data_IF_574848478208
#
_entry.id   IF_574848478208
#
_cell.length_a   1.000
_cell.length_b   1.000
_cell.length_c   1.000
_cell.angle_alpha   90.00
_cell.angle_beta   90.00
_cell.angle_gamma   90.00
#
_symmetry.space_group_name_H-M   'P 1'
#
loop_
_entity.id
_entity.type
_entity.pdbx_description
1 polymer ?
#
# COMPACT_ATOMS: atom_id res chain seq x y z
N UNK A 1 21.45 19.90 10.21
CA UNK A 1 22.65 20.20 9.56
C UNK A 1 22.45 21.32 8.26
N UNK A 2 21.78 20.84 7.91
CA UNK A 2 21.29 22.83 6.80
C UNK A 2 21.49 23.63 7.68
N UNK A 3 21.11 24.30 8.88
CA UNK A 3 20.80 25.02 9.60
C UNK A 3 22.01 25.83 9.80
N UNK A 4 23.01 24.50 10.29
CA UNK A 4 24.43 24.74 10.84
C UNK A 4 25.05 25.13 9.24
N UNK A 5 25.06 24.69 8.45
CA UNK A 5 25.71 25.68 7.09
C UNK A 5 25.57 26.71 6.80
N UNK A 6 23.60 27.00 7.00
CA UNK A 6 23.61 28.48 7.14
C UNK A 6 24.23 29.42 7.97
N UNK A 7 24.08 29.16 9.28
CA UNK A 7 24.72 30.11 10.46
C UNK A 7 26.05 30.22 10.07
N UNK A 8 26.92 29.00 9.08
CA UNK A 8 28.42 29.30 9.71
C UNK A 8 28.48 29.51 7.36
N UNK A 9 27.84 29.99 6.80
CA UNK A 9 28.06 30.00 5.21
C UNK A 9 29.09 30.95 5.46
N UNK A 10 29.41 31.47 5.59
CA UNK A 10 30.95 32.40 5.43
C UNK A 10 32.29 31.66 5.50
N UNK A 11 32.11 30.91 6.71
CA UNK A 11 33.53 30.24 7.30
C UNK A 11 33.53 29.17 5.86
N UNK A 12 31.92 28.63 5.19
CA UNK A 12 32.35 27.79 3.96
C UNK A 12 32.91 28.51 3.09
N UNK A 13 32.48 29.78 2.80
CA UNK A 13 32.30 30.29 1.16
C UNK A 13 33.46 30.29 0.74
N UNK A 14 35.09 30.09 0.61
CA UNK A 14 35.48 29.45 0.15
C UNK A 14 35.69 28.02 -0.15
N UNK A 15 35.38 27.71 0.25
CA UNK A 15 35.16 25.71 0.42
C UNK A 15 34.26 25.56 -1.13
N UNK A 16 34.49 25.37 -2.17
CA UNK A 16 33.42 24.94 -2.98
C UNK A 16 32.62 23.75 -2.61
N UNK A 17 33.27 22.34 -2.29
CA UNK A 17 33.34 21.61 -1.71
C UNK A 17 31.82 21.50 -0.90
N UNK A 18 32.23 21.94 0.11
CA UNK A 18 31.72 22.11 1.57
C UNK A 18 30.27 22.82 1.04
N UNK A 19 30.11 24.24 0.51
CA UNK A 19 28.73 24.94 -0.12
C UNK A 19 28.01 23.79 -1.15
N UNK A 20 28.62 23.35 -1.75
CA UNK A 20 28.15 21.75 -2.24
C UNK A 20 27.46 20.89 -1.64
N UNK A 21 27.97 20.26 -0.76
CA UNK A 21 27.30 19.72 0.45
C UNK A 21 26.66 19.74 0.84
N UNK A 22 26.68 20.84 1.70
CA UNK A 22 24.96 22.17 2.15
C UNK A 22 23.93 21.86 1.37
N UNK A 23 24.15 22.42 0.36
CA UNK A 23 23.47 22.21 -0.76
C UNK A 23 22.50 21.04 -0.81
N UNK A 24 23.08 20.03 -1.12
CA UNK A 24 22.78 18.50 -1.42
C UNK A 24 21.75 17.97 0.06
N UNK A 25 22.20 18.50 1.51
CA UNK A 25 22.16 18.30 2.44
C UNK A 25 20.44 18.75 2.36
N UNK A 26 20.21 20.53 2.10
CA UNK A 26 19.40 20.78 2.52
C UNK A 26 18.06 20.46 1.33
N UNK A 27 18.62 19.96 0.11
CA UNK A 27 18.15 19.54 -1.33
C UNK A 27 17.19 18.50 -0.69
N UNK A 28 17.89 17.40 -0.53
CA UNK A 28 17.73 15.53 0.07
C UNK A 28 16.85 15.83 1.74
N UNK A 29 17.04 17.13 2.24
CA UNK A 29 16.29 17.24 3.45
C UNK A 29 14.39 17.41 3.16
N UNK A 30 14.51 18.64 2.09
CA UNK A 30 13.39 19.28 1.15
C UNK A 30 12.29 18.06 1.13
N UNK A 31 13.45 17.59 0.10
CA UNK A 31 12.60 15.96 -0.73
C UNK A 31 12.17 14.72 0.20
N UNK A 32 12.99 14.47 1.53
CA UNK A 32 12.31 13.53 2.37
C UNK A 32 11.12 14.36 2.95
N UNK A 33 10.89 15.40 3.09
CA UNK A 33 9.44 16.12 4.22
C UNK A 33 8.85 16.22 2.86
N UNK A 34 8.69 16.21 1.84
CA UNK A 34 7.85 15.97 0.49
C UNK A 34 7.26 15.07 0.85
N UNK A 35 8.28 13.75 0.77
CA UNK A 35 7.98 12.43 0.65
C UNK A 35 6.82 11.88 1.43
N UNK A 36 7.82 12.09 2.90
CA UNK A 36 6.66 12.28 4.18
C UNK A 36 5.54 12.48 4.24
N UNK A 37 4.72 13.81 3.65
CA UNK A 37 3.76 13.84 3.31
C UNK A 37 3.01 13.12 2.65
N UNK A 38 3.50 13.08 1.05
CA UNK A 38 3.00 12.21 0.32
C UNK A 38 2.90 10.84 0.31
N UNK A 39 3.80 10.11 1.59
CA UNK A 39 3.62 8.93 2.00
C UNK A 39 2.08 8.49 3.23
N UNK A 40 1.70 10.21 4.19
CA UNK A 40 0.77 9.89 4.71
C UNK A 40 -0.56 10.07 3.51
N UNK A 41 -0.70 11.16 2.73
CA UNK A 41 -2.02 10.71 1.97
C UNK A 41 -2.45 9.91 1.05
N UNK A 42 -0.44 8.95 0.40
CA UNK A 42 -0.90 7.78 -0.02
C UNK A 42 -1.36 6.49 0.67
N UNK A 43 -1.24 6.56 1.76
CA UNK A 43 -2.36 5.62 2.90
C UNK A 43 -3.58 5.87 2.99
N UNK A 44 -3.61 7.04 2.66
CA UNK A 44 -5.35 7.11 2.97
C UNK A 44 -5.82 6.63 1.52
N UNK A 45 -5.33 7.30 0.55
CA UNK A 45 -5.60 6.42 -0.80
C UNK A 45 -5.59 5.04 -0.88
N UNK A 46 -4.98 4.34 -0.68
CA UNK A 46 -4.67 2.94 -0.47
C UNK A 46 -5.50 2.32 0.65
N UNK A 47 -5.97 2.90 1.12
CA UNK A 47 -7.03 2.58 2.46
C UNK A 47 -8.42 2.64 1.59
N UNK A 48 -8.63 3.76 1.30
CA UNK A 48 -9.81 3.84 0.00
C UNK A 48 -10.26 3.41 -1.13
N UNK A 49 -9.09 3.00 -2.14
CA UNK A 49 -8.97 1.88 -3.35
C UNK A 49 -9.34 0.82 -2.53
N UNK A 50 -8.76 0.55 -1.60
CA UNK A 50 -9.55 -0.96 -0.68
C UNK A 50 -10.89 -1.00 -0.51
N UNK A 51 -11.38 0.00 0.19
CA UNK A 51 -12.91 0.06 0.43
C UNK A 51 -13.30 0.29 -0.79
N UNK A 52 -13.34 0.95 -1.69
CA UNK A 52 -13.88 1.17 -2.89
C UNK A 52 -14.05 0.09 -3.74
N UNK A 53 -12.74 -1.25 -4.20
CA UNK A 53 -12.70 -2.45 -3.80
C UNK A 53 -13.90 -3.41 -3.35
N UNK A 54 -13.61 -3.30 -2.30
CA UNK A 54 -14.64 -4.42 -1.30
C UNK A 54 -16.12 -4.00 -1.79
N UNK A 55 -16.39 -2.35 -1.83
CA UNK A 55 -18.23 -2.09 -1.83
C UNK A 55 -18.51 -2.74 -3.39
N UNK A 56 -17.77 -2.58 -4.47
CA UNK A 56 -17.79 -2.93 -5.91
C UNK A 56 -17.46 -4.29 -6.11
N UNK A 57 -16.84 -5.10 -5.02
CA UNK A 57 -17.13 -6.62 -4.91
C UNK A 57 -18.11 -7.07 -4.42
N UNK A 58 -18.38 -6.34 -3.38
CA UNK A 58 -20.34 -6.62 -2.66
C UNK A 58 -21.23 -6.39 -3.92
N UNK A 59 -21.49 -5.33 -4.34
CA UNK A 59 -22.23 -4.80 -5.86
C UNK A 59 -22.59 -5.86 -6.82
N UNK A 60 -21.15 -6.57 -6.94
CA UNK A 60 -21.76 -7.30 -8.54
C UNK A 60 -21.80 -8.59 -7.95
N UNK A 61 -21.59 -8.90 -6.68
CA UNK A 61 -21.93 -10.54 -5.98
C UNK A 61 -23.63 -10.04 -5.86
N UNK A 62 -24.22 -8.96 -5.07
CA UNK A 62 -25.51 -8.45 -4.73
C UNK A 62 -26.01 -8.41 -6.11
N UNK A 63 -25.76 -8.13 -7.39
CA UNK A 63 -26.42 -8.53 -8.62
C UNK A 63 -26.89 -9.83 -9.15
N UNK A 64 -25.44 -10.45 -8.75
CA UNK A 64 -25.47 -12.05 -9.11
C UNK A 64 -26.44 -13.09 -8.46
N UNK A 65 -26.24 -12.34 -7.44
CA UNK A 65 -27.52 -13.19 -6.10
C UNK A 65 -28.73 -13.24 -6.56
N UNK A 66 -29.12 -11.83 -7.24
CA UNK A 66 -30.32 -12.11 -7.38
C UNK A 66 -30.87 -12.32 -8.66
N UNK A 67 -29.98 -12.87 -9.74
CA UNK A 67 -30.12 -13.67 -10.93
C UNK A 67 -30.51 -14.90 -10.30
N UNK A 68 -29.17 -15.57 -10.04
CA UNK A 68 -28.67 -16.55 -8.74
C UNK A 68 -30.34 -17.27 -8.06
N UNK A 69 -31.02 -15.94 -7.18
CA UNK A 69 -31.90 -16.58 -6.59
C UNK A 69 -33.68 -16.76 -7.82
N UNK A 70 -33.41 -15.65 -8.51
CA UNK A 70 -34.31 -16.45 -9.54
C UNK A 70 -34.16 -17.52 -10.31
N UNK A 71 -33.02 -17.48 -10.90
CA UNK A 71 -32.94 -18.64 -11.44
C UNK A 71 -33.12 -20.32 -10.92
N UNK A 72 -33.33 -20.09 -9.69
CA UNK A 72 -33.77 -21.07 -8.77
C UNK A 72 -35.05 -21.32 -8.82
N UNK A 73 -35.87 -19.94 -9.12
CA UNK A 73 -37.20 -20.17 -8.83
C UNK A 73 -37.77 -20.28 -10.42
N UNK A 74 -37.19 -20.31 -11.69
CA UNK A 74 -37.47 -20.72 -12.85
C UNK A 74 -36.83 -22.23 -12.93
N UNK A 75 -36.39 -22.41 -12.32
CA UNK A 75 -35.98 -24.29 -12.12
C UNK A 75 -37.07 -25.11 -12.18
N UNK A 76 -38.85 -24.90 -11.87
CA UNK A 76 -39.72 -25.41 -11.75
C UNK A 76 -40.39 -25.82 -13.06
N UNK A 77 -39.93 -24.69 -14.21
CA UNK A 77 -40.40 -24.32 -15.68
C UNK A 77 -39.06 -24.67 -17.03
N UNK A 78 -37.64 -24.65 -16.45
CA UNK A 78 -36.75 -24.30 -17.08
C UNK A 78 -35.60 -25.21 -16.34
N UNK A 79 -35.35 -26.65 -16.69
CA UNK A 79 -34.58 -27.90 -16.31
C UNK A 79 -33.04 -26.79 -16.36
N UNK A 80 -32.34 -27.35 -15.13
CA UNK A 80 -31.00 -27.20 -15.20
C UNK A 80 -30.69 -25.68 -15.14
N UNK A 81 -31.33 -24.88 -15.21
CA UNK A 81 -31.34 -23.23 -15.06
C UNK A 81 -30.46 -22.71 -13.78
N UNK A 82 -30.95 -23.33 -12.88
CA UNK A 82 -30.32 -23.48 -10.96
C UNK A 82 -28.92 -23.18 -11.28
N UNK A 83 -28.72 -24.54 -11.92
CA UNK A 83 -26.52 -24.77 -12.41
C UNK A 83 -26.34 -23.85 -13.29
N UNK A 84 -26.56 -23.39 -14.25
CA UNK A 84 -26.42 -22.44 -15.19
C UNK A 84 -25.59 -20.87 -14.13
N UNK A 85 -26.53 -20.57 -13.48
CA UNK A 85 -26.67 -19.25 -12.69
C UNK A 85 -25.90 -19.78 -10.92
N UNK A 86 -25.18 -20.30 -11.18
CA UNK A 86 -24.16 -21.41 -9.28
C UNK A 86 -23.65 -19.64 -8.70
N UNK A 87 -23.97 -19.40 -7.89
CA UNK A 87 -22.81 -18.59 -7.11
C UNK A 87 -21.78 -19.23 -6.78
N UNK A 88 -20.39 -18.85 -6.98
CA UNK A 88 -19.19 -18.97 -6.93
C UNK A 88 -18.55 -19.13 -5.13
N UNK A 89 -18.34 -19.90 -4.85
CA UNK A 89 -18.33 -20.44 -3.22
C UNK A 89 -16.75 -19.59 -3.32
N UNK A 90 -15.91 -19.04 -2.66
CA UNK A 90 -14.43 -18.46 -2.04
C UNK A 90 -13.72 -17.99 -3.55
N UNK A 91 -14.51 -17.38 -4.63
CA UNK A 91 -13.35 -17.16 -5.63
C UNK A 91 -12.71 -15.91 -5.44
N UNK A 92 -11.77 -15.99 -5.83
CA UNK A 92 -10.47 -14.52 -6.36
C UNK A 92 -11.66 -13.76 -7.10
N UNK A 93 -11.01 -12.47 -6.73
CA UNK A 93 -11.30 -11.33 -7.80
C UNK A 93 -11.67 -11.54 -9.12
N UNK A 94 -10.69 -12.12 -10.05
CA UNK A 94 -10.98 -12.31 -11.34
C UNK A 94 -11.87 -13.60 -11.15
N UNK A 95 -11.80 -14.38 -10.79
CA UNK A 95 -12.93 -15.71 -10.91
C UNK A 95 -14.16 -15.16 -10.78
N UNK A 96 -14.49 -14.12 -9.66
CA UNK A 96 -15.94 -13.40 -9.84
C UNK A 96 -16.37 -13.06 -10.59
N UNK A 97 -15.53 -11.88 -11.36
CA UNK A 97 -15.77 -10.75 -12.27
C UNK A 97 -15.89 -11.77 -13.94
N UNK A 98 -14.86 -13.01 -14.05
CA UNK A 98 -15.77 -13.69 -15.11
C UNK A 98 -16.37 -14.51 -14.72
N UNK A 99 -17.09 -15.10 -13.28
CA UNK A 99 -18.68 -14.85 -13.27
C UNK A 99 -19.48 -14.36 -13.50
N UNK A 100 -19.12 -13.09 -13.17
CA UNK A 100 -20.48 -11.91 -13.30
C UNK A 100 -20.49 -11.70 -15.24
N UNK A 101 -19.61 -11.52 -15.64
CA UNK A 101 -19.89 -11.58 -17.03
C UNK A 101 -20.26 -12.85 -17.96
N UNK A 102 -19.94 -13.63 -17.48
CA UNK A 102 -20.32 -15.34 -18.05
C UNK A 102 -22.33 -15.36 -17.48
N UNK A 103 -22.95 -14.74 -16.27
CA UNK A 103 -24.15 -14.43 -15.67
C UNK A 103 -24.71 -13.73 -17.07
N UNK A 104 -24.23 -12.42 -17.05
CA UNK A 104 -24.92 -11.65 -18.37
C UNK A 104 -24.71 -12.10 -19.50
N UNK A 105 -23.47 -12.87 -20.43
CA UNK A 105 -24.30 -13.43 -21.38
C UNK A 105 -25.16 -14.86 -21.80
N UNK A 106 -24.93 -15.53 -20.47
CA UNK A 106 -25.94 -16.63 -20.35
C UNK A 106 -27.76 -16.24 -20.26
N UNK A 107 -27.68 -14.78 -19.07
CA UNK A 107 -28.97 -14.73 -19.14
C UNK A 107 -29.47 -13.79 -20.30
N UNK A 108 -28.77 -13.51 -21.11
CA UNK A 108 -29.03 -12.48 -22.57
C UNK A 108 -30.19 -12.71 -22.98
N UNK A 109 -29.90 -14.35 -23.94
CA UNK A 109 -30.90 -14.73 -24.53
C UNK A 109 -32.01 -15.18 -23.80
N UNK A 110 -32.16 -15.12 -22.46
CA UNK A 110 -33.27 -15.68 -21.87
C UNK A 110 -33.49 -14.28 -20.40
N UNK A 111 -33.47 -12.95 -21.36
CA UNK A 111 -34.06 -12.06 -20.40
C UNK A 111 -35.19 -11.79 -20.01
N UNK A 112 -35.84 -11.81 -20.93
CA UNK A 112 -37.50 -11.94 -20.65
C UNK A 112 -38.24 -12.38 -19.61
N UNK A 113 -37.41 -13.73 -19.69
CA UNK A 113 -37.56 -14.79 -18.85
C UNK A 113 -38.07 -14.59 -17.43
N UNK A 114 -36.53 -13.64 -17.18
CA UNK A 114 -35.84 -13.11 -15.71
C UNK A 114 -36.83 -12.00 -15.36
N UNK A 115 -37.02 -11.34 -16.49
CA UNK A 115 -38.19 -10.40 -16.30
C UNK A 115 -39.58 -10.57 -15.31
N UNK A 116 -39.86 -11.65 -16.36
CA UNK A 116 -41.36 -12.12 -16.41
C UNK A 116 -41.30 -12.80 -14.68
N UNK A 117 -40.43 -13.18 -14.10
CA UNK A 117 -39.84 -13.87 -12.47
C UNK A 117 -39.86 -12.82 -11.53
N UNK A 118 -39.75 -11.50 -12.76
CA UNK A 118 -39.70 -10.23 -11.64
C UNK A 118 -38.47 -9.63 -11.30
N UNK A 119 -37.84 -9.61 -12.29
CA UNK A 119 -36.69 -8.91 -12.44
C UNK A 119 -37.10 -7.95 -12.72
N UNK A 120 -35.74 -6.76 -12.32
CA UNK A 120 -36.17 -5.05 -13.17
C UNK A 120 -35.58 -5.56 -14.57
N UNK A 121 -36.23 -4.65 -15.55
CA UNK A 121 -36.28 -4.35 -16.96
C UNK A 121 -34.19 -4.18 -17.71
N UNK A 122 -33.52 -3.71 -15.79
CA UNK A 122 -32.44 -2.81 -15.98
C UNK A 122 -31.24 -4.30 -15.69
N UNK A 123 -32.33 -5.31 -14.85
CA UNK A 123 -30.75 -6.28 -14.10
C UNK A 123 -29.89 -6.28 -14.94
N UNK A 124 -29.66 -6.61 -15.76
CA UNK A 124 -28.41 -7.02 -17.10
C UNK A 124 -27.76 -5.92 -17.30
N UNK A 125 -28.37 -4.68 -17.37
CA UNK A 125 -27.20 -3.31 -17.42
C UNK A 125 -26.80 -2.81 -15.84
N UNK A 126 -27.05 -3.25 -15.21
CA UNK A 126 -27.02 -3.17 -13.59
C UNK A 126 -25.47 -4.33 -13.35
N UNK A 127 -25.80 -5.52 -13.31
CA UNK A 127 -24.55 -6.57 -13.38
C UNK A 127 -23.72 -6.54 -14.10
N UNK A 128 -23.62 -5.41 -15.52
CA UNK A 128 -22.77 -5.54 -16.53
C UNK A 128 -22.00 -4.21 -15.60
N UNK A 129 -22.62 -3.08 -15.55
CA UNK A 129 -21.99 -1.35 -14.78
C UNK A 129 -20.97 -2.29 -13.42
N UNK A 130 -21.82 -2.91 -12.65
CA UNK A 130 -21.41 -3.73 -11.69
C UNK A 130 -19.83 -4.07 -11.68
N UNK A 131 -19.45 -5.24 -12.80
CA UNK A 131 -18.74 -6.11 -13.10
C UNK A 131 -17.66 -4.83 -13.55
N UNK A 132 -18.13 -4.14 -14.01
CA UNK A 132 -17.04 -2.99 -14.85
C UNK A 132 -16.55 -2.11 -13.97
N UNK A 133 -17.54 -1.78 -12.83
CA UNK A 133 -16.63 -0.87 -12.23
C UNK A 133 -15.83 -1.98 -10.62
N UNK A 134 -16.10 -2.85 -10.65
CA UNK A 134 -15.13 -3.44 -10.07
C UNK A 134 -13.92 -4.00 -10.89
N UNK A 135 -14.16 -4.31 -12.30
CA UNK A 135 -12.47 -4.51 -12.95
C UNK A 135 -12.06 -3.21 -12.95
N UNK A 136 -12.43 -1.97 -12.48
CA UNK A 136 -11.66 -0.38 -13.03
C UNK A 136 -10.81 -0.76 -11.19
N UNK A 137 -11.38 -0.97 -10.62
CA UNK A 137 -10.68 -0.90 -9.27
C UNK A 137 -9.53 -1.94 -9.28
N UNK A 138 -8.99 -2.42 -9.95
CA UNK A 138 -8.04 -3.39 -10.03
C UNK A 138 -7.00 -2.22 -10.52
N UNK A 139 -6.75 -1.77 -11.58
CA UNK A 139 -5.49 -0.63 -11.86
C UNK A 139 -5.46 0.37 -10.94
N UNK A 140 -6.33 0.75 -10.53
CA UNK A 140 -5.98 1.85 -9.47
C UNK A 140 -5.78 1.12 -8.29
N UNK A 141 -5.34 -0.06 -7.98
CA UNK A 141 -4.67 -0.74 -7.00
C UNK A 141 -3.24 -1.42 -7.63
N UNK A 142 -2.88 -1.78 -8.97
CA UNK A 142 -2.01 -2.15 -9.17
C UNK A 142 -0.65 -0.56 -9.46
N UNK A 143 -1.63 0.43 -9.58
CA UNK A 143 -1.05 1.66 -9.59
C UNK A 143 -0.19 2.08 -8.19
N UNK A 144 -1.49 2.46 -7.64
CA UNK A 144 -0.86 2.73 -5.76
C UNK A 144 0.28 1.66 -5.43
N UNK A 145 0.21 0.47 -5.44
CA UNK A 145 1.29 0.00 -5.36
C UNK A 145 2.57 -0.01 -6.39
N UNK A 146 2.80 0.51 -7.36
CA UNK A 146 3.76 0.77 -8.21
C UNK A 146 4.12 2.38 -7.47
N UNK A 147 3.30 3.10 -7.75
CA UNK A 147 3.32 4.30 -6.74
C UNK A 147 4.22 4.18 -5.49
N UNK A 148 3.75 3.64 -4.29
CA UNK A 148 4.44 3.38 -3.53
C UNK A 148 5.93 2.38 -3.14
N UNK A 149 6.16 1.68 -4.31
CA UNK A 149 7.58 0.99 -4.27
C UNK A 149 8.46 1.68 -5.11
N UNK A 150 8.03 2.93 -5.63
CA UNK A 150 9.01 3.70 -6.43
C UNK A 150 9.34 4.67 -5.40
N UNK A 151 8.45 5.47 -4.56
CA UNK A 151 8.55 6.72 -3.51
C UNK A 151 9.48 5.67 -2.65
N UNK A 152 9.22 4.79 -2.03
CA UNK A 152 10.18 3.89 -1.13
C UNK A 152 11.98 4.08 -1.48
N UNK A 153 12.02 3.58 -2.83
CA UNK A 153 13.72 3.45 -3.56
C UNK A 153 13.96 4.92 -3.72
N UNK A 154 13.41 5.92 -4.11
CA UNK A 154 12.92 7.05 -4.20
C UNK A 154 13.82 7.41 -2.94
N UNK A 155 13.23 7.85 -1.39
CA UNK A 155 13.68 8.01 -0.12
C UNK A 155 15.47 7.44 0.18
N UNK A 156 15.28 6.06 -0.28
CA UNK A 156 16.29 4.95 0.19
C UNK A 156 17.37 5.68 -0.44
N UNK A 157 17.80 6.30 -1.88
CA UNK A 157 18.67 7.02 -2.26
C UNK A 157 18.86 8.09 -1.75
N UNK A 158 17.61 8.89 -1.72
CA UNK A 158 17.40 10.45 -0.75
C UNK A 158 18.92 10.48 0.39
N UNK A 159 17.78 9.41 1.56
CA UNK A 159 18.79 9.15 2.37
C UNK A 159 20.72 8.47 1.56
N UNK A 160 20.64 7.78 0.89
CA UNK A 160 22.32 7.54 0.63
C UNK A 160 23.11 8.59 0.51
N UNK A 161 22.50 9.88 -0.54
CA UNK A 161 23.18 10.79 -0.94
C UNK A 161 23.51 11.87 0.07
N UNK A 162 22.37 12.37 0.96
CA UNK A 162 22.46 13.04 2.23
C UNK A 162 23.49 12.87 3.05
N UNK A 163 23.36 10.92 3.56
CA UNK A 163 24.96 10.15 4.37
C UNK A 163 25.85 10.78 3.73
N UNK A 164 26.25 10.26 2.27
CA UNK A 164 27.95 11.17 1.59
C UNK A 164 27.81 12.09 1.58
N UNK A 165 26.82 13.56 1.74
CA UNK A 165 27.46 14.32 1.91
C UNK A 165 27.51 14.74 3.11
N UNK A 166 27.12 14.16 4.17
CA UNK A 166 27.36 14.44 5.60
C UNK A 166 29.08 13.98 6.02
N UNK A 167 29.26 12.75 5.51
CA UNK A 167 30.48 12.37 5.97
C UNK A 167 31.69 13.45 5.36
N UNK A 168 31.69 13.43 4.04
CA UNK A 168 32.48 14.82 3.23
C UNK A 168 32.44 15.89 4.30
N UNK A 169 31.47 16.56 4.70
CA UNK A 169 31.28 17.82 5.64
C UNK A 169 31.50 17.21 7.04
N UNK A 170 31.90 16.01 7.60
CA UNK A 170 32.12 16.27 8.62
C UNK A 170 34.15 16.27 8.77
N UNK A 171 34.44 15.66 7.55
CA UNK A 171 36.21 16.20 7.45
C UNK A 171 36.18 17.25 7.16
N UNK A 172 35.83 18.42 6.47
CA UNK A 172 35.82 19.57 5.98
C UNK A 172 35.26 20.34 7.30
N UNK A 173 34.68 20.12 8.30
CA UNK A 173 34.13 20.94 9.67
C UNK A 173 34.75 20.67 10.78
N UNK A 174 35.50 19.57 10.50
CA UNK A 174 36.57 19.04 11.79
C UNK A 174 37.84 19.98 11.47
N UNK A 175 38.37 20.06 9.55
CA UNK A 175 39.37 21.20 9.71
C UNK A 175 39.54 22.38 9.72
N UNK A 176 38.01 22.46 9.16
CA UNK A 176 37.87 24.54 9.29
C UNK A 176 38.15 25.00 10.76
N UNK A 177 37.38 24.01 11.97
CA UNK A 177 37.14 24.21 13.36
C UNK A 177 38.00 23.77 14.23
N UNK A 178 38.98 23.03 13.97
CA UNK A 178 39.99 22.30 14.39
C UNK A 178 40.64 22.58 16.14
N UNK A 179 40.47 24.20 16.11
CA UNK A 179 40.68 24.67 16.89
C UNK A 179 39.44 25.57 17.88
N UNK A 180 38.47 25.57 17.22
CA UNK A 180 37.00 26.00 18.23
C UNK A 180 36.28 24.83 18.86
N UNK A 181 36.38 24.01 19.59
CA UNK A 181 35.29 22.71 20.43
C UNK A 181 33.95 23.33 20.61
N UNK A 182 33.74 25.16 20.72
CA UNK A 182 32.35 24.87 20.32
C UNK A 182 31.45 24.80 19.18
N UNK A 183 32.08 25.09 17.84
CA UNK A 183 31.43 24.91 16.79
C UNK A 183 31.73 23.28 16.34
N UNK A 184 32.56 22.52 16.81
CA UNK A 184 32.88 20.84 16.88
C UNK A 184 31.83 20.27 17.48
N UNK A 185 31.51 21.09 18.90
CA UNK A 185 30.40 20.27 19.32
C UNK A 185 29.19 20.32 19.01
N UNK A 186 28.48 22.12 18.46
CA UNK A 186 27.37 22.52 17.75
C UNK A 186 27.38 21.13 16.44
N UNK A 187 28.14 21.56 15.36
CA UNK A 187 28.36 19.96 14.42
C UNK A 187 27.90 19.06 15.15
N UNK A 188 29.06 18.46 16.29
CA UNK A 188 28.61 16.92 16.21
C UNK A 188 26.94 16.64 16.39
N UNK A 189 26.28 18.13 17.19
CA UNK A 189 24.97 18.07 17.59
C UNK A 189 23.77 18.11 16.57
N UNK A 190 24.20 18.94 15.76
CA UNK A 190 23.46 18.91 14.29
C UNK A 190 23.09 17.60 13.58
N UNK A 191 24.83 17.20 13.70
CA UNK A 191 25.17 16.05 12.72
C UNK A 191 24.57 14.44 13.27
N UNK A 192 24.12 14.80 14.66
CA UNK A 192 23.66 13.74 15.21
C UNK A 192 22.07 12.45 14.05
N UNK A 193 22.28 11.17 13.80
CA UNK A 193 21.22 10.92 13.37
C UNK A 193 21.15 9.68 14.07
N UNK A 194 19.58 10.16 14.78
CA UNK A 194 19.04 9.10 16.26
C UNK A 194 18.46 7.88 15.04
N UNK A 195 19.02 6.36 15.49
CA UNK A 195 19.16 5.40 15.29
C UNK A 195 17.52 4.77 15.36
N UNK A 196 16.94 4.08 14.90
CA UNK A 196 15.68 3.52 15.24
C UNK A 196 15.71 2.32 15.96
N UNK A 197 14.81 2.54 17.65
CA UNK A 197 15.16 1.60 18.56
C UNK A 197 15.64 0.10 17.80
N UNK A 198 16.25 -0.55 17.75
CA UNK A 198 16.79 -2.08 17.47
C UNK A 198 15.39 -2.83 17.87
N UNK A 199 14.83 -3.58 17.07
CA UNK A 199 14.00 -4.41 17.73
C UNK A 199 14.42 -5.36 18.13
N UNK A 200 14.05 -5.31 19.44
CA UNK A 200 14.25 -6.54 19.85
C UNK A 200 13.60 -7.96 19.46
N UNK A 201 14.76 -8.87 18.75
CA UNK A 201 14.51 -10.27 18.29
C UNK A 201 13.99 -10.73 19.77
N UNK A 202 12.31 -11.44 19.68
CA UNK A 202 11.90 -12.25 20.32
C UNK A 202 13.15 -12.88 20.30
N UNK A 203 13.02 -13.47 21.48
CA UNK A 203 14.12 -14.97 20.94
C UNK A 203 13.13 -15.75 21.35
N UNK A 204 12.72 -16.50 20.23
CA UNK A 204 11.67 -17.81 20.28
C UNK A 204 12.34 -18.66 21.51
N UNK A 205 11.74 -18.85 22.24
CA UNK A 205 12.33 -19.77 23.81
C UNK A 205 12.31 -21.16 22.82
N UNK A 206 13.24 -21.59 22.54
CA UNK A 206 13.50 -23.42 22.16
C UNK A 206 12.50 -24.15 22.90
N UNK A 207 11.95 -23.82 24.04
CA UNK A 207 11.05 -24.71 24.48
C UNK A 207 9.82 -24.69 24.19
N UNK A 208 9.33 -23.99 23.80
CA UNK A 208 8.20 -23.45 23.11
C UNK A 208 7.60 -24.55 21.46
N UNK A 209 8.49 -25.52 21.48
CA UNK A 209 8.81 -26.10 20.21
C UNK A 209 7.93 -28.06 20.68
N UNK A 210 7.66 -27.97 21.83
CA UNK A 210 7.61 -29.52 22.44
C UNK A 210 6.07 -29.33 22.76
N UNK A 211 5.13 -28.51 21.93
CA UNK A 211 3.41 -29.01 22.85
C UNK A 211 2.32 -29.02 21.47
N UNK A 212 2.95 -28.99 20.46
CA UNK A 212 1.70 -29.21 19.45
C UNK A 212 2.43 -30.88 18.56
N UNK A 213 1.81 -31.45 19.51
CA UNK A 213 1.54 -33.01 18.82
C UNK A 213 0.53 -33.85 19.83
N UNK A 214 -0.65 -33.33 19.19
CA UNK A 214 -1.92 -33.96 19.44
C UNK A 214 -2.88 -33.14 19.40
N UNK A 215 -4.05 -33.41 18.41
CA UNK A 215 -5.32 -33.14 18.40
C UNK A 215 -5.78 -32.05 17.26
N UNK A 216 -6.23 -32.02 16.39
CA UNK A 216 -7.33 -31.91 15.72
C UNK A 216 -7.18 -30.54 14.21
N UNK A 217 -7.30 -31.41 13.50
CA UNK A 217 -7.30 -30.26 12.18
C UNK A 217 -8.68 -29.95 11.73
N UNK A 218 -8.68 -28.28 12.42
CA UNK A 218 -10.21 -27.66 12.19
C UNK A 218 -9.97 -26.00 12.13
N UNK A 219 -9.98 -25.43 10.93
CA UNK A 219 -10.19 -23.46 10.93
C UNK A 219 -8.51 -23.10 11.01
N UNK A 220 -8.21 -23.26 9.56
CA UNK A 220 -6.78 -22.32 9.02
C UNK A 220 -7.87 -20.78 9.08
N UNK A 221 -7.63 -19.95 9.93
CA UNK A 221 -8.23 -18.84 10.07
C UNK A 221 -7.44 -18.13 9.09
N UNK A 222 -7.64 -17.11 8.20
CA UNK A 222 -6.73 -15.89 7.84
C UNK A 222 -6.34 -15.22 8.91
N UNK A 223 -5.36 -14.61 8.68
CA UNK A 223 -4.52 -13.80 9.29
C UNK A 223 -3.40 -13.47 9.29
N UNK A 224 -3.01 -13.31 8.13
CA UNK A 224 -1.35 -13.25 8.09
C UNK A 224 -0.90 -12.08 7.13
N UNK A 225 -1.56 -11.23 6.57
CA UNK A 225 -1.18 -9.94 6.12
C UNK A 225 -1.04 -8.59 6.89
N UNK A 226 -1.11 -8.46 7.97
CA UNK A 226 -1.11 -7.48 8.53
C UNK A 226 0.42 -6.94 9.59
N UNK A 227 0.91 -7.61 9.15
CA UNK A 227 2.64 -7.11 10.13
C UNK A 227 3.76 -6.62 9.25
N UNK A 228 3.84 -6.55 7.84
CA UNK A 228 4.75 -5.90 7.45
C UNK A 228 4.91 -4.65 6.82
N UNK A 229 3.78 -3.95 7.22
CA UNK A 229 3.97 -2.26 6.64
C UNK A 229 3.92 -1.36 7.99
N UNK A 230 4.35 -1.33 8.85
CA UNK A 230 4.25 -0.18 10.23
C UNK A 230 5.70 0.38 10.56
N UNK A 231 7.04 0.05 9.72
CA UNK A 231 7.95 0.04 10.40
C UNK A 231 8.97 1.14 9.76
N UNK A 232 8.76 1.99 8.71
CA UNK A 232 9.46 2.98 8.18
C UNK A 232 8.58 4.17 8.63
N UNK A 233 8.19 4.84 9.27
CA UNK A 233 7.84 6.11 9.56
C UNK A 233 9.00 6.47 10.58
N UNK A 234 10.35 7.29 9.95
CA UNK A 234 11.23 7.82 10.52
C UNK A 234 10.51 9.34 10.93
N UNK A 235 10.46 9.74 11.44
CA UNK A 235 10.49 11.06 11.86
C UNK A 235 11.49 11.73 11.96
N UNK A 236 12.00 12.81 11.04
CA UNK A 236 12.63 13.89 11.33
C UNK A 236 11.93 14.98 11.74
N UNK A 237 12.38 15.53 12.84
CA UNK A 237 12.42 17.01 13.56
C UNK A 237 13.36 17.32 13.29
#
# INVERSE_FOLDING_TARGET
MSQFGTDNSADFAAIAIAVTNFGVLTTEAAFLGDQGAEQQEGFGDARGATETKGTARENLREEMSDISRTARSMEYAFDGIADRFRMPRNASDQALLATGRAFHSEATPIAADFIAYGMAATFLADLLAAADAFEATFSVQASAVGDHVEATADIGESVRRGMVARRILDGIVRNVYKNDPGKLAAWTSASHIEKPPRKRRHKVDPFNRLQIDGRRLGRMHYCRWRTVLHDHCVLFV
#
